data_IF_187581567272
#
_entry.id   IF_187581567272
#
_cell.length_a   1.000
_cell.length_b   1.000
_cell.length_c   1.000
_cell.angle_alpha   90.00
_cell.angle_beta   90.00
_cell.angle_gamma   90.00
#
_symmetry.space_group_name_H-M   'P 1'
#
loop_
_entity.id
_entity.type
_entity.pdbx_description
1 polymer ?
#
# COMPACT_ATOMS: atom_id res chain seq x y z
N UNK A 1 9.73 17.42 -6.18
CA UNK A 1 9.69 16.27 -5.35
C UNK A 1 9.24 16.67 -3.60
N UNK A 2 10.74 17.51 -2.96
CA UNK A 2 10.05 18.13 -1.48
C UNK A 2 8.43 18.55 -1.36
N UNK A 3 7.66 19.24 -2.30
CA UNK A 3 6.63 20.13 -1.93
C UNK A 3 5.61 18.72 -1.58
N UNK A 4 5.44 17.36 -2.56
CA UNK A 4 4.86 16.58 -3.62
C UNK A 4 5.21 15.58 -1.62
N UNK A 5 6.09 15.19 -1.63
CA UNK A 5 6.32 14.46 -0.88
C UNK A 5 6.26 14.70 1.02
N UNK A 6 6.31 16.32 1.14
CA UNK A 6 5.94 16.90 2.40
C UNK A 6 4.59 16.60 2.74
N UNK A 7 3.56 17.24 1.10
CA UNK A 7 1.89 17.30 0.74
C UNK A 7 1.13 15.99 1.40
N UNK A 8 2.44 14.77 0.64
CA UNK A 8 1.93 13.76 0.40
C UNK A 8 1.92 13.20 1.89
N UNK A 9 2.88 13.17 2.42
CA UNK A 9 3.42 12.33 4.13
C UNK A 9 2.41 13.44 4.73
N UNK A 10 1.70 14.40 4.79
CA UNK A 10 1.01 15.55 5.16
C UNK A 10 -0.37 14.52 5.32
N UNK A 11 -0.93 14.51 4.13
CA UNK A 11 -1.99 13.40 3.81
C UNK A 11 -1.91 12.59 4.50
N UNK A 12 -0.86 11.63 4.08
CA UNK A 12 -0.89 10.09 4.63
C UNK A 12 -0.99 10.33 5.74
N UNK A 13 -0.38 11.66 7.10
CA UNK A 13 -0.49 11.09 8.50
C UNK A 13 -2.05 11.92 8.88
N UNK A 14 -2.74 12.46 8.12
CA UNK A 14 -4.23 12.75 8.41
C UNK A 14 -5.01 11.79 8.02
N UNK A 15 -4.71 11.42 6.84
CA UNK A 15 -6.07 10.34 6.19
C UNK A 15 -5.31 9.00 6.60
N UNK A 16 -4.35 8.26 6.76
CA UNK A 16 -4.06 7.26 7.07
C UNK A 16 -3.78 6.46 5.58
N UNK A 17 -3.47 6.94 4.40
CA UNK A 17 -4.30 6.59 2.97
C UNK A 17 -3.01 5.89 2.93
N UNK A 18 -1.66 5.94 3.30
CA UNK A 18 -0.33 5.67 2.62
C UNK A 18 -0.24 6.64 1.50
N UNK A 19 1.17 7.39 1.78
CA UNK A 19 1.28 8.76 0.53
C UNK A 19 1.30 7.56 -1.11
N UNK A 20 0.99 6.58 -1.34
CA UNK A 20 1.02 6.07 -2.62
C UNK A 20 -0.18 6.77 -3.34
N UNK A 21 -0.93 7.53 -3.10
CA UNK A 21 -1.99 7.34 -3.89
C UNK A 21 -1.66 8.85 -4.77
N UNK A 22 -1.16 9.22 -3.79
CA UNK A 22 -0.24 10.88 -4.20
C UNK A 22 0.79 10.35 -4.85
N UNK A 23 1.57 9.75 -4.45
CA UNK A 23 2.89 9.46 -4.64
C UNK A 23 3.07 8.70 -6.04
N UNK A 24 2.50 8.02 -6.50
CA UNK A 24 2.43 6.91 -7.54
C UNK A 24 1.96 7.54 -9.04
N UNK A 25 1.45 9.00 -9.21
CA UNK A 25 0.97 9.36 -10.09
C UNK A 25 1.96 10.62 -10.60
N UNK A 26 2.32 11.07 -8.99
CA UNK A 26 3.35 12.16 -9.06
C UNK A 26 4.78 11.45 -10.01
N UNK A 27 5.43 10.51 -9.67
CA UNK A 27 6.22 9.84 -9.91
C UNK A 27 5.90 9.48 -11.50
N UNK A 28 4.95 9.07 -11.72
CA UNK A 28 4.45 8.67 -13.14
C UNK A 28 4.87 9.94 -13.78
N UNK A 29 4.13 11.32 -13.69
CA UNK A 29 4.12 12.31 -14.13
C UNK A 29 6.02 12.67 -14.85
N UNK A 30 6.83 12.79 -13.51
CA UNK A 30 7.82 12.98 -13.51
C UNK A 30 9.23 12.48 -13.94
N UNK A 31 8.77 11.02 -13.63
CA UNK A 31 9.36 10.01 -14.66
C UNK A 31 9.43 9.42 -16.39
N UNK A 32 7.74 10.03 -16.61
CA UNK A 32 7.76 9.94 -18.07
C UNK A 32 8.71 10.32 -19.65
N UNK A 33 8.96 11.54 -18.61
CA UNK A 33 9.96 12.14 -19.93
C UNK A 33 11.87 11.43 -19.76
N UNK A 34 12.01 10.80 -18.74
CA UNK A 34 12.96 9.90 -18.38
C UNK A 34 13.33 8.50 -18.47
N UNK A 35 12.42 7.22 -18.58
CA UNK A 35 12.26 6.68 -18.59
C UNK A 35 11.03 5.78 -19.97
N UNK A 36 11.38 4.59 -20.64
CA UNK A 36 10.50 3.85 -21.49
C UNK A 36 9.42 3.47 -20.82
N UNK A 37 8.41 2.91 -21.36
CA UNK A 37 6.88 2.58 -20.80
C UNK A 37 6.90 1.53 -19.90
N UNK A 38 8.01 1.15 -20.53
CA UNK A 38 7.72 -0.53 -20.33
C UNK A 38 8.36 -1.24 -18.47
N UNK A 39 9.12 0.20 -18.16
CA UNK A 39 9.76 0.50 -16.74
C UNK A 39 9.03 1.64 -15.90
N UNK A 40 8.58 2.15 -16.64
CA UNK A 40 8.05 3.95 -15.93
C UNK A 40 7.05 3.29 -14.83
N UNK A 41 5.90 2.29 -14.65
CA UNK A 41 5.04 2.17 -13.88
C UNK A 41 5.68 1.04 -12.48
N UNK A 42 6.52 -0.25 -12.97
CA UNK A 42 7.69 -0.39 -11.74
C UNK A 42 8.05 -0.13 -10.94
N UNK A 43 8.87 1.36 -11.86
CA UNK A 43 10.09 1.99 -11.22
C UNK A 43 9.18 2.81 -10.83
N UNK A 44 7.94 3.46 -10.70
CA UNK A 44 7.43 4.70 -9.79
C UNK A 44 6.28 3.44 -8.97
N UNK A 45 5.78 2.50 -9.17
CA UNK A 45 5.30 1.99 -7.80
C UNK A 45 6.21 1.47 -6.56
N UNK A 46 7.73 0.94 -7.06
CA UNK A 46 9.01 0.92 -6.41
C UNK A 46 9.11 1.38 -5.75
N UNK A 47 9.49 2.75 -6.24
CA UNK A 47 10.14 4.20 -5.67
C UNK A 47 8.94 4.72 -4.48
N UNK A 48 7.88 4.67 -5.18
CA UNK A 48 6.60 5.12 -3.94
C UNK A 48 6.76 4.42 -2.85
N UNK A 49 6.28 2.85 -2.72
CA UNK A 49 7.02 2.30 -1.60
C UNK A 49 8.19 2.58 -0.77
N UNK A 50 9.03 2.41 -1.68
CA UNK A 50 10.53 2.76 -0.82
C UNK A 50 10.53 4.17 0.11
N UNK A 51 9.78 5.53 -0.41
CA UNK A 51 9.27 6.23 0.00
C UNK A 51 8.23 6.21 1.58
N UNK A 52 7.86 5.36 0.72
CA UNK A 52 6.64 5.00 1.81
C UNK A 52 7.34 4.47 2.84
N UNK A 53 8.21 3.63 3.13
CA UNK A 53 8.69 2.61 4.13
C UNK A 53 9.19 4.07 4.96
N UNK A 54 9.33 5.45 4.71
CA UNK A 54 10.21 6.96 5.52
C UNK A 54 9.24 7.14 6.16
N UNK A 55 8.08 7.49 5.33
CA UNK A 55 6.80 8.15 5.53
C UNK A 55 5.85 7.55 6.86
N UNK A 56 6.16 6.03 6.69
CA UNK A 56 4.83 5.59 7.74
C UNK A 56 5.81 4.94 8.85
N UNK A 57 7.12 4.79 8.66
CA UNK A 57 7.51 5.32 10.22
C UNK A 57 6.99 6.68 11.10
N UNK A 58 7.35 7.79 10.23
CA UNK A 58 7.11 8.84 11.08
C UNK A 58 5.47 9.05 11.43
N UNK A 59 4.55 8.07 10.66
CA UNK A 59 2.94 7.98 10.77
C UNK A 59 2.84 7.39 11.79
N UNK A 60 3.47 5.97 12.21
CA UNK A 60 3.47 4.89 12.97
C UNK A 60 3.79 5.76 14.84
N UNK A 61 4.92 6.51 14.49
CA UNK A 61 5.27 6.83 15.47
C UNK A 61 4.24 7.97 16.46
N UNK A 62 4.10 8.69 15.38
CA UNK A 62 2.99 10.26 15.97
C UNK A 62 1.64 9.40 16.39
N UNK A 63 1.16 8.27 15.60
CA UNK A 63 0.18 7.55 15.94
C UNK A 63 0.14 6.69 17.18
N UNK A 64 1.14 6.21 17.61
CA UNK A 64 1.57 5.30 18.30
C UNK A 64 1.37 5.96 20.14
N UNK A 65 2.21 7.44 19.24
CA UNK A 65 2.23 8.64 20.84
C UNK A 65 0.96 8.89 21.16
N UNK A 66 -0.38 8.78 19.94
CA UNK A 66 -1.12 9.51 20.63
C UNK A 66 -2.91 8.07 21.16
N UNK A 67 -1.73 6.86 20.81
CA UNK A 67 -2.42 5.83 21.61
C UNK A 67 -3.42 5.56 21.03
N UNK A 68 -3.62 5.31 19.49
CA UNK A 68 -4.75 5.34 18.53
C UNK A 68 -4.59 4.06 17.89
N UNK A 69 -3.15 3.03 17.63
CA UNK A 69 -2.88 2.00 17.42
C UNK A 69 -3.37 0.80 17.60
N UNK A 70 -4.73 0.04 17.24
CA UNK A 70 -5.12 -0.94 17.83
C UNK A 70 -3.75 -2.54 17.36
N UNK A 71 -2.59 -2.36 18.28
CA UNK A 71 -1.88 -3.66 18.07
C UNK A 71 -2.74 -5.05 18.02
N UNK A 72 -3.56 -5.46 18.49
CA UNK A 72 -4.27 -6.63 18.17
C UNK A 72 -4.68 -6.80 16.38
N UNK A 73 -4.92 -6.07 16.28
CA UNK A 73 -5.24 -5.57 14.63
C UNK A 73 -3.85 -5.63 13.57
N UNK A 74 -3.32 -4.80 13.94
CA UNK A 74 -1.70 -4.86 13.37
C UNK A 74 -1.22 -6.31 13.31
N UNK A 75 -1.06 -6.81 14.63
CA UNK A 75 -0.19 -8.26 14.87
C UNK A 75 -1.46 -9.41 13.74
N UNK A 76 -2.58 -9.14 13.69
CA UNK A 76 -2.95 -10.27 13.63
C UNK A 76 -2.79 -10.00 11.77
N UNK A 77 -2.91 -8.90 10.67
CA UNK A 77 -2.97 -8.39 9.70
C UNK A 77 -1.14 -8.97 9.15
N UNK A 78 -0.49 -8.07 9.67
CA UNK A 78 1.26 -8.07 9.06
C UNK A 78 1.89 -9.25 8.87
N UNK A 79 1.80 -10.50 9.47
CA UNK A 79 1.99 -11.76 8.89
C UNK A 79 2.06 -12.03 7.63
N UNK A 80 0.70 -12.19 7.38
CA UNK A 80 -0.02 -12.28 5.71
C UNK A 80 -0.09 -11.35 4.98
N UNK A 81 0.44 -10.23 5.46
CA UNK A 81 0.27 -8.61 4.51
C UNK A 81 2.00 -8.75 4.00
N UNK A 82 3.20 -9.29 5.06
CA UNK A 82 4.44 -9.18 4.69
C UNK A 82 4.84 -10.38 3.34
N UNK A 83 3.45 -11.46 3.05
CA UNK A 83 3.66 -12.23 2.46
C UNK A 83 3.23 -11.99 1.21
N UNK A 84 2.00 -11.36 1.65
CA UNK A 84 1.12 -10.49 0.44
C UNK A 84 1.61 -10.06 -0.27
N UNK A 85 2.17 -8.81 0.26
CA UNK A 85 3.12 -7.23 -0.32
C UNK A 85 4.77 -7.94 -1.13
N UNK A 86 5.27 -9.27 -0.78
CA UNK A 86 6.32 -9.97 -1.35
C UNK A 86 5.85 -10.03 -2.77
N UNK A 87 4.89 -11.14 -2.83
CA UNK A 87 4.24 -11.61 -3.89
C UNK A 87 3.56 -11.19 -4.67
N UNK A 88 3.11 -10.09 -4.28
CA UNK A 88 2.42 -8.97 -4.90
C UNK A 88 3.13 -8.46 -5.84
N UNK A 89 4.39 -7.75 -5.41
CA UNK A 89 5.63 -6.96 -5.74
C UNK A 89 6.53 -8.18 -7.25
N UNK A 90 6.36 -9.47 -6.36
CA UNK A 90 6.95 -10.53 -7.76
C UNK A 90 5.26 -10.89 -8.83
N UNK A 91 4.19 -10.18 -7.95
CA UNK A 91 3.49 -10.39 -9.64
C UNK A 91 3.47 -9.33 -10.38
N UNK A 92 3.63 -8.24 -9.89
CA UNK A 92 3.33 -6.77 -10.38
C UNK A 92 4.47 -7.10 -11.75
N UNK A 93 5.26 -7.64 -12.12
CA UNK A 93 6.77 -7.75 -12.50
C UNK A 93 6.25 -8.22 -14.05
N UNK A 94 5.05 -9.35 -13.73
CA UNK A 94 4.42 -9.94 -15.09
C UNK A 94 3.56 -9.32 -15.82
N UNK A 95 2.97 -8.37 -14.72
CA UNK A 95 2.02 -7.06 -15.44
C UNK A 95 2.29 -6.28 -16.64
N UNK A 96 1.50 -5.79 -17.51
CA UNK A 96 2.24 -4.74 -18.19
C UNK A 96 1.80 -3.56 -17.38
N UNK A 97 2.61 -2.33 -18.60
CA UNK A 97 1.94 -1.29 -17.92
C UNK A 97 0.80 -0.98 -18.37
N UNK A 98 -0.16 -1.22 -19.00
CA UNK A 98 -1.33 -0.78 -19.54
C UNK A 98 -2.50 -1.60 -17.77
N UNK A 99 -2.09 -2.50 -18.09
CA UNK A 99 -3.03 -3.51 -16.36
C UNK A 99 -2.93 -2.95 -15.08
N UNK A 100 -0.97 -2.02 -15.25
CA UNK A 100 -0.86 -1.61 -13.99
C UNK A 100 -1.77 -0.25 -13.90
N UNK A 101 -1.93 1.03 -14.59
CA UNK A 101 -2.06 1.94 -14.75
C UNK A 101 -3.65 1.99 -14.74
N UNK A 102 -4.48 0.86 -15.70
CA UNK A 102 -5.64 0.88 -15.64
C UNK A 102 -6.36 0.40 -13.86
N UNK A 103 -5.61 -1.15 -13.52
CA UNK A 103 -6.14 -1.83 -12.22
C UNK A 103 -5.98 -0.18 -10.98
N UNK A 104 -4.70 0.45 -10.93
CA UNK A 104 -4.42 1.45 -10.39
C UNK A 104 -5.82 2.55 -10.39
N UNK A 105 -6.37 3.05 -11.37
CA UNK A 105 -7.06 3.96 -11.54
C UNK A 105 -8.20 3.66 -10.81
N UNK A 106 -8.86 2.29 -11.48
CA UNK A 106 -9.93 1.39 -10.96
C UNK A 106 -10.24 1.20 -9.61
N UNK A 107 -8.96 0.70 -9.05
CA UNK A 107 -9.24 0.50 -8.19
C UNK A 107 -9.44 1.59 -7.09
N UNK A 108 -8.36 2.92 -7.02
CA UNK A 108 -8.87 3.68 -6.06
C UNK A 108 -10.19 4.45 -6.56
N UNK A 109 -10.85 4.33 -7.55
CA UNK A 109 -12.17 5.35 -7.43
C UNK A 109 -12.96 4.39 -7.04
N UNK A 110 -12.32 2.97 -6.94
CA UNK A 110 -13.54 1.91 -5.60
C UNK A 110 -13.28 2.06 -4.68
N UNK A 111 -12.35 2.18 -4.28
CA UNK A 111 -12.01 2.69 -2.81
C UNK A 111 -12.72 4.38 -2.42
N UNK A 112 -12.47 5.08 -3.30
CA UNK A 112 -13.36 6.56 -3.01
C UNK A 112 -14.76 6.53 -2.92
N UNK A 113 -15.53 5.32 -3.39
CA UNK A 113 -17.23 5.22 -3.40
C UNK A 113 -17.14 4.30 -2.86
N UNK A 114 -16.39 3.51 -1.95
CA UNK A 114 -16.89 2.67 -0.36
C UNK A 114 -16.83 3.57 0.36
N UNK A 115 -15.52 4.92 0.05
CA UNK A 115 -15.44 5.34 1.75
C UNK A 115 -16.79 6.82 1.68
N UNK A 116 -17.28 6.90 -0.03
CA UNK A 116 -18.23 7.74 0.55
C UNK A 116 -19.21 7.84 0.68
N UNK A 117 -19.65 6.38 0.61
CA UNK A 117 -21.08 5.97 0.90
C UNK A 117 -20.64 5.81 2.27
N UNK A 118 -19.91 5.44 3.05
CA UNK A 118 -19.79 5.03 4.48
C UNK A 118 -20.53 3.37 5.00
N UNK A 119 -20.23 2.43 3.46
CA UNK A 119 -20.27 1.42 4.48
C UNK A 119 -20.28 0.53 5.92
N UNK A 120 -20.75 0.23 6.49
CA UNK A 120 -20.68 -0.51 7.66
C UNK A 120 -21.21 -1.57 7.86
N UNK A 121 -20.82 -2.63 8.32
CA UNK A 121 -21.45 -3.73 8.57
C UNK A 121 -22.22 -3.75 9.86
N UNK A 122 -22.83 -5.08 10.56
CA UNK A 122 -23.73 -4.68 11.59
C UNK A 122 -22.74 -5.38 12.89
N UNK A 123 -21.67 -6.22 12.45
CA UNK A 123 -20.91 -6.78 13.36
C UNK A 123 -19.42 -5.86 13.93
N UNK A 124 -18.87 -6.50 14.73
CA UNK A 124 -17.30 -6.13 15.37
C UNK A 124 -16.28 -6.87 14.93
N UNK A 125 -15.04 -6.40 14.47
CA UNK A 125 -14.07 -6.76 13.59
C UNK A 125 -13.60 -8.60 14.81
N UNK A 126 -13.73 -8.18 16.11
CA UNK A 126 -13.62 -9.67 17.09
C UNK A 126 -13.98 -10.77 17.01
N UNK A 127 -15.09 -10.20 16.60
CA UNK A 127 -15.78 -11.80 16.43
C UNK A 127 -15.77 -12.46 14.64
N UNK A 128 -14.40 -11.88 13.80
CA UNK A 128 -14.14 -12.50 12.79
C UNK A 128 -13.38 -13.64 12.90
N UNK A 129 -13.66 -14.94 12.45
CA UNK A 129 -12.48 -15.99 12.23
C UNK A 129 -11.28 -15.67 11.93
N UNK A 130 -10.59 -16.42 12.12
CA UNK A 130 -9.17 -16.61 11.88
C UNK A 130 -8.53 -15.96 10.54
N UNK A 131 -9.32 -17.42 9.84
CA UNK A 131 -9.05 -17.61 8.41
C UNK A 131 -9.09 -16.12 7.97
N UNK A 132 -10.46 -15.43 8.07
CA UNK A 132 -10.82 -14.19 7.60
C UNK A 132 -9.68 -13.28 7.42
N UNK A 133 -8.84 -13.58 9.13
CA UNK A 133 -7.98 -11.96 9.21
C UNK A 133 -6.80 -12.67 8.27
N UNK A 134 -6.48 -13.80 7.26
CA UNK A 134 -5.50 -14.46 7.35
C UNK A 134 -5.49 -14.41 5.68
N UNK A 135 -6.39 -14.17 5.39
CA UNK A 135 -7.06 -14.20 3.92
C UNK A 135 -6.79 -12.72 3.65
N UNK A 136 -7.33 -11.39 3.91
CA UNK A 136 -8.03 -10.34 4.36
C UNK A 136 -6.47 -9.85 4.28
N UNK A 137 -5.35 -10.57 5.15
CA UNK A 137 -4.27 -9.75 5.43
C UNK A 137 -3.36 -10.11 4.29
N UNK A 138 -3.51 -11.11 3.23
CA UNK A 138 -2.73 -11.76 2.43
C UNK A 138 -3.57 -10.92 1.27
N UNK A 139 -4.56 -10.20 1.09
CA UNK A 139 -5.45 -9.66 0.07
C UNK A 139 -4.78 -8.41 -0.21
N UNK A 140 -4.87 -8.14 1.27
CA UNK A 140 -4.43 -6.53 1.01
C UNK A 140 -2.84 -6.00 0.89
N UNK A 141 -2.12 -7.14 1.15
CA UNK A 141 -0.99 -6.79 1.47
C UNK A 141 -0.33 -6.87 -0.46
N UNK A 142 -1.11 -8.05 -0.80
CA UNK A 142 -1.07 -8.33 -2.68
C UNK A 142 -1.40 -6.73 -3.51
N UNK A 143 -2.99 -6.41 -3.02
CA UNK A 143 -3.16 -5.77 -3.94
C UNK A 143 -2.40 -4.62 -3.87
N UNK A 144 -2.11 -3.79 -2.33
CA UNK A 144 -1.16 -2.88 -1.75
C UNK A 144 -0.03 -2.62 -2.78
N UNK A 145 1.08 -3.81 -2.69
CA UNK A 145 2.05 -3.89 -2.80
C UNK A 145 1.95 -3.76 -4.89
N UNK A 146 1.00 -4.10 -5.67
CA UNK A 146 1.03 -4.27 -6.95
C UNK A 146 0.48 -2.78 -7.45
N UNK A 147 -0.37 -1.99 -6.70
CA UNK A 147 -1.11 -1.12 -6.83
C UNK A 147 -0.01 0.97 -6.17
N UNK A 148 1.04 0.52 -4.93
CA UNK A 148 2.22 0.85 -4.47
C UNK A 148 1.71 2.19 -3.51
N UNK A 149 0.36 0.85 -2.85
CA UNK A 149 0.01 1.84 -1.75
C UNK A 149 0.16 1.37 -0.25
N UNK A 150 0.54 2.63 1.04
CA UNK A 150 0.55 1.94 2.37
C UNK A 150 -0.35 1.69 3.08
N UNK A 151 -1.02 0.38 2.25
CA UNK A 151 -2.12 -0.40 3.16
C UNK A 151 -3.12 0.37 3.23
N UNK A 152 -3.41 2.27 3.88
CA UNK A 152 -4.31 2.98 3.89
C UNK A 152 -6.18 2.96 3.13
N UNK A 153 -5.51 2.61 2.11
CA UNK A 153 -6.83 2.41 0.88
C UNK A 153 -7.73 1.35 1.44
N UNK A 154 -6.98 0.22 2.11
CA UNK A 154 -7.98 -1.00 1.70
C UNK A 154 -8.20 -1.45 3.48
N UNK A 155 -6.84 -1.14 4.48
CA UNK A 155 -7.08 -1.76 5.72
C UNK A 155 -8.16 -0.62 6.27
N UNK A 156 -7.87 0.70 5.95
CA UNK A 156 -8.99 1.96 6.84
C UNK A 156 -10.21 1.58 6.48
N UNK A 157 -10.48 1.35 4.97
CA UNK A 157 -12.51 1.04 5.28
C UNK A 157 -12.90 -0.96 5.23
N UNK A 158 -11.82 -1.49 5.65
CA UNK A 158 -12.00 -2.97 6.05
C UNK A 158 -12.29 -2.87 7.27
N UNK A 159 -11.40 -2.06 8.03
CA UNK A 159 -11.53 -2.06 9.72
C UNK A 159 -12.55 -1.13 10.40
N UNK A 160 -12.91 -0.05 9.46
CA UNK A 160 -14.64 0.90 9.69
C UNK A 160 -15.62 0.23 9.18
N UNK A 161 -15.36 -0.57 8.16
CA UNK A 161 -16.75 -1.63 7.95
C UNK A 161 -16.95 -2.74 8.86
N UNK A 162 -16.01 -2.94 9.61
CA UNK A 162 -16.17 -4.05 10.53
C UNK A 162 -16.26 -3.52 11.88
N UNK A 163 -17.20 -2.08 12.13
CA UNK A 163 -17.17 -1.66 13.23
C UNK A 163 -16.01 -0.96 14.59
N UNK A 164 -14.90 -0.72 13.77
CA UNK A 164 -13.51 -0.24 14.35
C UNK A 164 -13.55 1.49 14.27
N UNK A 165 -13.31 1.79 15.25
CA UNK A 165 -13.44 3.78 15.20
C UNK A 165 -12.58 4.11 14.23
N UNK A 166 -12.92 4.99 13.73
CA UNK A 166 -12.12 5.38 12.34
C UNK A 166 -11.25 6.27 12.92
N UNK A 167 -10.34 6.77 14.30
CA UNK A 167 -9.73 6.74 14.26
C UNK A 167 -8.63 6.03 14.37
N UNK A 168 -8.97 4.63 15.17
CA UNK A 168 -8.39 3.93 15.54
C UNK A 168 -7.81 2.79 14.06
N UNK A 169 -9.12 2.90 12.97
CA UNK A 169 -8.79 2.26 11.59
C UNK A 169 -7.69 3.16 11.12
N UNK A 170 -7.95 4.46 11.25
CA UNK A 170 -6.64 5.28 10.14
C UNK A 170 -5.47 4.66 10.68
N UNK A 171 -5.35 5.26 12.27
CA UNK A 171 -4.23 4.50 12.85
C UNK A 171 -3.48 3.33 12.81
N UNK A 172 -4.06 2.34 13.13
CA UNK A 172 -4.02 0.80 12.82
C UNK A 172 -3.61 0.94 11.09
N UNK A 173 -4.33 1.00 10.22
CA UNK A 173 -3.67 0.88 8.55
C UNK A 173 -2.70 2.06 8.10
N UNK A 174 -1.96 2.81 8.79
CA UNK A 174 -1.02 3.71 8.17
C UNK A 174 -0.08 2.72 9.59
N UNK A 175 -0.22 2.32 10.18
CA UNK A 175 0.74 1.29 11.18
C UNK A 175 1.17 0.03 10.16
N UNK A 176 0.16 -0.60 9.21
CA UNK A 176 -0.17 -1.80 8.69
C UNK A 176 0.95 -1.29 7.27
N UNK A 177 0.63 0.16 6.80
CA UNK A 177 1.51 0.36 5.72
C UNK A 177 3.06 0.42 5.72
N UNK A 178 3.81 0.06 7.10
CA UNK A 178 5.55 -0.21 7.16
C UNK A 178 5.19 -1.13 6.72
N UNK A 179 4.89 -1.96 6.89
CA UNK A 179 5.36 -3.55 6.58
C UNK A 179 5.06 -4.23 4.90
N UNK A 180 3.96 -3.25 4.67
CA UNK A 180 3.38 -3.54 3.01
C UNK A 180 4.24 -2.87 2.25
N UNK A 181 5.17 -1.70 3.01
CA UNK A 181 5.52 -0.99 1.82
C UNK A 181 7.36 -1.42 2.12
N UNK A 182 7.77 -1.86 3.36
CA UNK A 182 8.89 -2.90 3.49
C UNK A 182 8.78 -4.15 2.38
N UNK A 183 7.99 -4.79 2.76
CA UNK A 183 8.26 -6.31 1.63
C UNK A 183 7.99 -5.90 0.57
N UNK A 184 7.35 -4.86 -0.08
CA UNK A 184 6.83 -4.50 -1.70
C UNK A 184 8.17 -3.96 -1.87
N UNK A 185 8.67 -3.10 -1.12
CA UNK A 185 9.80 -2.51 -1.69
C UNK A 185 10.78 -3.72 -1.77
N UNK A 186 11.07 -4.63 -0.83
CA UNK A 186 12.54 -5.70 -1.07
C UNK A 186 11.87 -6.47 -2.24
N UNK A 187 10.34 -6.76 -2.40
CA UNK A 187 9.80 -7.38 -3.55
C UNK A 187 10.25 -7.04 -5.17
N UNK A 188 9.99 -5.58 -4.63
CA UNK A 188 10.45 -4.30 -6.67
C UNK A 188 12.20 -4.62 -6.49
N UNK A 189 12.37 -4.68 -5.52
CA UNK A 189 13.82 -4.65 -5.83
C UNK A 189 14.74 -6.25 -6.19
N UNK A 190 13.88 -7.13 -5.97
CA UNK A 190 14.35 -8.86 -6.25
C UNK A 190 14.27 -8.70 -7.63
N UNK A 191 12.86 -8.49 -7.85
CA UNK A 191 11.87 -8.20 -9.18
C UNK A 191 12.87 -7.85 -10.38
N UNK A 192 13.27 -6.56 -9.77
CA UNK A 192 14.12 -5.59 -10.64
C UNK A 192 15.45 -6.33 -11.03
N UNK A 193 16.03 -6.94 -9.89
CA UNK A 193 17.74 -7.55 -9.80
C UNK A 193 17.40 -8.76 -11.18
N UNK A 194 16.24 -9.53 -11.13
CA UNK A 194 16.00 -10.99 -11.41
C UNK A 194 16.16 -10.46 -13.80
N UNK A 195 15.15 -8.94 -13.77
CA UNK A 195 14.79 -8.68 -14.97
C UNK A 195 16.14 -8.01 -15.48
N UNK A 196 17.14 -7.76 -14.54
CA UNK A 196 18.76 -7.14 -15.16
C UNK A 196 19.56 -8.33 -15.39
N UNK A 197 19.30 -9.40 -14.53
CA UNK A 197 20.42 -10.28 -14.66
C UNK A 197 19.80 -11.10 -16.08
N UNK A 198 18.73 -11.24 -16.48
CA UNK A 198 18.46 -11.73 -17.96
C UNK A 198 18.46 -10.97 -19.02
N UNK A 199 18.76 -9.75 -18.99
CA UNK A 199 20.21 -9.09 -19.74
C UNK A 199 21.13 -8.99 -20.17
N UNK A 200 22.21 -9.29 -18.59
CA UNK A 200 23.19 -9.51 -18.71
C UNK A 200 23.92 -10.92 -19.56
N UNK A 201 22.83 -11.71 -20.08
CA UNK A 201 23.53 -13.08 -20.29
C UNK A 201 23.06 -12.91 -22.09
N UNK A 202 22.37 -12.25 -22.41
CA UNK A 202 22.77 -12.36 -24.77
C UNK A 202 23.11 -10.78 -24.64
N UNK A 203 25.03 -10.64 -25.22
CA UNK A 203 25.05 -10.13 -25.77
C UNK A 203 25.54 -8.62 -25.52
#
# INVERSE_FOLDING_TARGET
>A
MLLVGAFSGFSAGLLGIGGGLIMVPALLYILAPLLDESVLMHTAVGTALAAIVFTSVSSVYAHHKHGAIHWKNFTRLTPTILIGAYSGAMVAKYMSFDFLRVFFAFFEISVAVVMWFSISASGHVDKLARWVWLLVGYVIGLVSAIVGIGGGTMTTPFLVFNNVDIKNAIATSAAVGMPIALAGSVGFIVAGMEQGGMTGSLG
#
